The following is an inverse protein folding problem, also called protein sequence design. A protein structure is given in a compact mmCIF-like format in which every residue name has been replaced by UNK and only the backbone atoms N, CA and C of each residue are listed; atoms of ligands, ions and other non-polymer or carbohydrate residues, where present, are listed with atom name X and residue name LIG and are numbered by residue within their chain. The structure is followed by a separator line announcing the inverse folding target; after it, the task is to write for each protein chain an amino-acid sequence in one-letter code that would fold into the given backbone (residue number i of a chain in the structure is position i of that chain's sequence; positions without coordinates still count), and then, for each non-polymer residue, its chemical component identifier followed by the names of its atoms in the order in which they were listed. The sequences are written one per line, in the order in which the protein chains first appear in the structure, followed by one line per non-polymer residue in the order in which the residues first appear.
data_IF_768338193835
#
_entry.id   IF_768338193835
#
_cell.length_a   1.000
_cell.length_b   1.000
_cell.length_c   1.000
_cell.angle_alpha   90.00
_cell.angle_beta   90.00
_cell.angle_gamma   90.00
#
_symmetry.space_group_name_H-M   'P 1'
#
loop_
_entity.id
_entity.type
_entity.pdbx_description
1 polymer ?
#
# COMPACT_ATOMS: atom_id res chain seq x y z
N UNK A 1 10.77 6.43 1.08
CA UNK A 1 10.91 5.31 1.46
C UNK A 1 10.71 5.26 2.78
N UNK A 2 9.46 4.88 2.82
CA UNK A 2 9.06 5.23 4.75
C UNK A 2 8.41 3.68 4.80
N UNK A 3 9.26 2.79 6.07
CA UNK A 3 8.88 1.62 6.34
C UNK A 3 7.36 1.81 7.32
N UNK A 4 6.27 1.20 7.04
CA UNK A 4 5.28 1.29 7.63
C UNK A 4 4.73 -0.14 8.41
N UNK A 5 5.15 -1.48 7.67
CA UNK A 5 4.37 -2.40 8.13
C UNK A 5 5.93 -3.54 8.60
N UNK A 6 5.72 -4.97 9.33
CA UNK A 6 6.72 -5.17 10.04
C UNK A 6 5.94 -6.81 10.06
N UNK A 7 6.68 -7.65 9.38
CA UNK A 7 6.12 -9.05 9.91
C UNK A 7 7.40 -10.22 9.64
N UNK A 8 7.28 -10.98 10.65
CA UNK A 8 9.17 -11.81 11.27
C UNK A 8 10.26 -11.43 10.88
N UNK A 9 10.09 -9.59 11.80
CA UNK A 9 11.12 -9.07 11.29
C UNK A 9 11.79 -8.27 10.39
N UNK A 10 11.30 -8.80 9.18
CA UNK A 10 11.39 -7.99 8.42
C UNK A 10 10.44 -6.46 7.98
N UNK A 11 10.95 -5.76 8.09
CA UNK A 11 10.48 -4.23 7.28
C UNK A 11 10.08 -3.49 6.01
N UNK A 12 8.97 -3.43 6.24
CA UNK A 12 8.60 -3.52 4.55
C UNK A 12 7.78 -1.87 4.20
N UNK A 13 8.48 -1.14 3.15
CA UNK A 13 8.07 0.25 3.08
C UNK A 13 7.30 0.50 1.77
N UNK A 14 6.72 1.74 2.22
CA UNK A 14 5.93 2.37 0.68
C UNK A 14 6.14 1.74 -0.75
N UNK A 15 7.99 1.96 -1.29
CA UNK A 15 8.12 1.19 -2.18
C UNK A 15 7.81 -0.36 -2.16
N UNK A 16 8.38 -1.34 -1.14
CA UNK A 16 7.71 -2.95 -1.63
C UNK A 16 6.34 -2.87 -1.62
N UNK A 17 5.73 -1.97 -1.55
CA UNK A 17 3.56 -2.28 -1.52
C UNK A 17 3.73 -2.15 -2.82
N UNK A 18 4.34 -0.80 -3.45
CA UNK A 18 3.74 -0.09 -4.23
C UNK A 18 4.53 -0.87 -5.70
N UNK A 19 5.66 -1.61 -5.60
CA UNK A 19 6.61 -2.59 -6.58
C UNK A 19 5.57 -3.68 -6.70
N UNK A 20 5.05 -4.16 -5.54
CA UNK A 20 4.01 -5.44 -5.33
C UNK A 20 2.61 -5.38 -6.48
N UNK A 21 2.00 -3.83 -6.33
CA UNK A 21 1.15 -3.63 -7.11
C UNK A 21 1.79 -3.89 -8.26
N UNK A 22 3.04 -3.66 -9.13
CA UNK A 22 3.01 -3.16 -10.39
C UNK A 22 3.71 -4.97 -10.84
N UNK A 23 3.71 -5.56 -9.44
CA UNK A 23 4.02 -7.08 -10.13
C UNK A 23 2.62 -7.40 -9.84
N UNK A 24 1.92 -7.20 -9.16
CA UNK A 24 0.36 -7.94 -9.68
C UNK A 24 -0.49 -7.62 -10.92
N UNK A 25 0.14 -6.51 -11.71
CA UNK A 25 -0.11 -5.75 -13.00
C UNK A 25 -1.41 -4.73 -13.20
N UNK A 26 -1.38 -4.03 -11.39
CA UNK A 26 -1.93 -2.72 -11.54
C UNK A 26 -1.35 -1.82 -12.46
N UNK A 27 -1.91 -0.92 -13.25
CA UNK A 27 -1.83 -0.21 -14.33
C UNK A 27 -2.30 1.60 -13.95
N UNK A 28 -1.98 2.53 -14.11
CA UNK A 28 -2.22 3.99 -14.31
C UNK A 28 -3.85 3.66 -14.60
N UNK A 29 -4.88 4.48 -14.78
CA UNK A 29 -6.08 4.66 -14.92
C UNK A 29 -7.24 3.53 -14.81
N UNK A 30 -6.48 2.56 -13.42
CA UNK A 30 -7.11 1.02 -13.61
C UNK A 30 -8.16 1.47 -12.65
N UNK A 31 -9.29 0.88 -12.22
CA UNK A 31 -10.26 0.99 -11.14
C UNK A 31 -10.34 -0.54 -9.97
N UNK A 32 -9.81 -0.16 -9.10
CA UNK A 32 -9.26 -1.04 -8.11
C UNK A 32 -10.00 -1.01 -6.64
N UNK A 33 -10.87 -2.20 -6.59
CA UNK A 33 -11.81 -2.38 -5.39
C UNK A 33 -10.74 -3.04 -4.52
N UNK A 34 -10.53 -2.08 -3.17
CA UNK A 34 -9.68 -3.18 -1.98
C UNK A 34 -10.55 -3.29 -1.00
N UNK A 35 -10.33 -4.59 -0.50
CA UNK A 35 -10.39 -5.01 1.14
C UNK A 35 -9.43 -5.83 0.97
N UNK A 36 -8.91 -4.70 2.88
CA UNK A 36 -7.54 -5.72 2.93
C UNK A 36 -7.56 -6.01 4.33
N UNK A 37 -6.67 -6.85 5.10
CA UNK A 37 -6.34 -7.38 6.62
C UNK A 37 -5.06 -7.42 6.69
N UNK A 38 -4.46 -5.72 6.60
CA UNK A 38 -2.96 -6.04 6.28
C UNK A 38 -2.76 -5.91 8.14
N UNK A 39 -3.56 -6.03 8.92
CA UNK A 39 -3.51 -6.11 10.43
C UNK A 39 -3.16 -7.57 10.63
N UNK A 40 -3.78 -8.28 9.63
CA UNK A 40 -3.50 -10.09 10.11
C UNK A 40 -2.25 -10.32 9.86
N UNK A 41 -1.72 -9.73 8.61
CA UNK A 41 -0.24 -9.70 8.27
C UNK A 41 0.80 -9.32 8.26
N UNK A 42 0.87 -8.08 9.35
CA UNK A 42 2.25 -7.61 9.99
C UNK A 42 1.30 -6.84 11.32
N UNK A 43 2.56 -6.20 11.81
CA UNK A 43 2.84 -5.28 12.52
C UNK A 43 2.44 -3.50 12.07
N UNK A 44 1.58 -2.71 12.24
CA UNK A 44 1.79 -1.51 11.83
C UNK A 44 2.98 -0.84 12.58
N UNK A 45 4.00 -0.15 11.94
CA UNK A 45 4.69 0.67 12.44
C UNK A 45 4.73 2.24 12.79
N UNK A 46 4.11 2.69 12.26
CA UNK A 46 3.10 4.54 12.18
C UNK A 46 1.74 4.01 12.81
N UNK A 47 1.82 5.53 13.23
CA UNK A 47 0.44 6.26 13.94
C UNK A 47 -0.81 5.37 12.65
N UNK A 48 -1.82 5.48 13.43
CA UNK A 48 -2.97 4.72 12.31
C UNK A 48 -3.17 5.40 11.54
N UNK A 49 -3.42 7.37 11.84
CA UNK A 49 -3.26 7.96 10.81
C UNK A 49 -2.29 7.82 9.40
N UNK A 50 -0.69 8.09 9.82
CA UNK A 50 0.44 7.88 9.38
C UNK A 50 0.25 6.43 8.36
N UNK A 51 -0.27 5.51 9.12
CA UNK A 51 -0.46 4.23 8.30
C UNK A 51 -1.11 4.03 7.15
N UNK A 52 -2.44 4.47 7.12
CA UNK A 52 -3.77 4.53 6.04
C UNK A 52 -3.44 5.79 5.51
N UNK A 53 -3.12 7.17 5.69
CA UNK A 53 -2.33 7.98 4.67
C UNK A 53 -1.59 7.14 3.95
N UNK A 54 0.03 6.35 4.38
CA UNK A 54 0.87 6.04 3.81
C UNK A 54 0.40 4.53 2.74
N UNK A 55 -1.05 3.88 2.91
CA UNK A 55 -1.06 2.85 2.07
C UNK A 55 -1.93 3.91 0.94
N UNK A 56 -2.66 4.86 1.54
CA UNK A 56 -3.80 5.18 0.39
C UNK A 56 -2.40 6.19 -0.82
N UNK A 57 -1.62 7.02 -0.17
CA UNK A 57 -0.50 7.42 -0.86
C UNK A 57 0.14 5.79 -2.11
N UNK A 58 0.03 5.01 -1.56
CA UNK A 58 0.79 3.94 -2.08
C UNK A 58 -0.13 3.35 -3.28
N UNK A 59 -1.76 3.52 -3.53
CA UNK A 59 -2.35 3.08 -4.04
C UNK A 59 -2.22 4.15 -5.27
N UNK A 60 -2.88 5.55 -5.02
CA UNK A 60 -2.48 6.69 -5.82
C UNK A 60 -1.65 7.08 -6.68
N UNK A 61 -0.34 6.09 -5.94
CA UNK A 61 0.99 6.11 -6.52
C UNK A 61 1.24 5.22 -7.76
N UNK A 62 0.66 4.31 -7.87
CA UNK A 62 0.26 3.49 -9.14
C UNK A 62 -1.00 3.43 -9.80
N UNK A 63 -2.28 3.86 -9.48
CA UNK A 63 -3.49 4.17 -10.22
C UNK A 63 -3.38 5.72 -11.01
N UNK A 64 -2.54 6.46 -10.45
CA UNK A 64 -2.61 7.98 -10.81
C UNK A 64 -3.77 9.04 -10.46
N UNK A 65 -3.96 10.22 -11.19
CA UNK A 65 -5.01 10.63 -11.17
C UNK A 65 -6.12 10.23 -12.03
N UNK A 66 -5.94 9.25 -13.33
CA UNK A 66 -6.95 9.35 -13.72
C UNK A 66 -7.73 7.56 -12.80
N UNK A 67 -6.68 7.21 -12.45
CA UNK A 67 -7.35 5.10 -11.43
C UNK A 67 -8.61 6.12 -10.54
N UNK A 68 -9.13 4.64 -9.75
CA UNK A 68 -10.38 4.99 -8.99
C UNK A 68 -10.16 3.56 -8.20
N UNK A 69 -10.01 4.38 -6.77
CA UNK A 69 -9.70 3.39 -5.66
C UNK A 69 -11.09 3.52 -4.86
N UNK A 70 -11.80 2.58 -4.84
CA UNK A 70 -12.89 1.53 -4.32
C UNK A 70 -12.74 0.87 -3.02
#
# INVERSE_FOLDING_TARGET
MKYFLEHNGKKYSDKDLIDAFYQLGIKRGDILCVHTELMKFGKALLTKNDFLKTLLECFFKVLGKEGTLL
#
